data_IF_477111009021
#
_entry.id   IF_477111009021
#
_cell.length_a   1.000
_cell.length_b   1.000
_cell.length_c   1.000
_cell.angle_alpha   90.00
_cell.angle_beta   90.00
_cell.angle_gamma   90.00
#
_symmetry.space_group_name_H-M   'P 1'
#
loop_
_entity.id
_entity.type
_entity.pdbx_description
1 polymer ?
#
# COMPACT_ATOMS: atom_id res chain seq x y z
N UNK A 1 17.34 0.66 -6.50
CA UNK A 1 16.30 0.74 -6.26
C UNK A 1 15.63 -0.91 -6.05
N UNK A 2 14.67 -0.51 -5.41
CA UNK A 2 14.34 -2.30 -4.57
C UNK A 2 12.54 -2.53 -5.21
N UNK A 3 12.12 -2.92 -5.36
CA UNK A 3 10.72 -3.33 -6.26
C UNK A 3 10.55 -4.74 -5.82
N UNK A 4 9.19 -4.91 -5.06
CA UNK A 4 9.15 -6.53 -4.77
C UNK A 4 7.47 -6.53 -5.21
N UNK A 5 6.92 -7.55 -6.06
CA UNK A 5 5.22 -7.12 -5.98
C UNK A 5 4.92 -8.51 -4.70
N UNK A 6 3.68 -8.17 -4.60
CA UNK A 6 3.03 -9.10 -3.63
C UNK A 6 2.06 -9.35 -3.78
N UNK A 7 1.02 -10.66 -3.96
CA UNK A 7 -0.20 -10.96 -3.70
C UNK A 7 -1.10 -10.92 -2.45
N UNK A 8 -2.06 -10.51 -2.27
CA UNK A 8 -2.92 -10.63 -1.12
C UNK A 8 -3.42 -12.01 -1.18
N UNK A 9 -2.95 -12.61 0.36
CA UNK A 9 -4.63 -13.43 0.41
C UNK A 9 -5.89 -13.15 0.91
N UNK A 10 -6.36 -13.31 -0.01
CA UNK A 10 -8.20 -12.92 -0.04
C UNK A 10 -8.67 -14.10 0.72
N UNK A 11 -9.97 -14.31 1.35
CA UNK A 11 -10.34 -15.24 1.70
C UNK A 11 -11.84 -15.45 0.67
N UNK A 12 -11.78 -14.66 -0.31
CA UNK A 12 -12.60 -14.88 -1.42
C UNK A 12 -12.25 -14.26 -2.47
N UNK A 13 -11.83 -15.57 -3.30
CA UNK A 13 -10.95 -14.91 -4.88
C UNK A 13 -9.48 -15.67 -5.13
N UNK A 14 -9.32 -16.49 -6.58
CA UNK A 14 -8.06 -16.70 -6.55
C UNK A 14 -7.21 -15.62 -6.58
N UNK A 15 -6.06 -15.83 -6.31
CA UNK A 15 -4.53 -15.52 -6.55
C UNK A 15 -4.00 -15.46 -7.70
N UNK A 16 -4.25 -14.08 -8.51
CA UNK A 16 -3.45 -13.19 -9.76
C UNK A 16 -2.39 -12.61 -9.65
N UNK A 17 -1.02 -13.43 -10.21
CA UNK A 17 -0.17 -13.38 -10.16
C UNK A 17 0.18 -12.31 -11.31
N UNK A 18 0.29 -10.80 -11.14
CA UNK A 18 0.69 -9.96 -12.55
C UNK A 18 1.92 -10.07 -13.07
N UNK A 19 2.49 -9.86 -14.63
CA UNK A 19 3.96 -9.36 -14.55
C UNK A 19 4.09 -7.60 -14.13
N UNK A 20 5.39 -7.77 -13.95
CA UNK A 20 6.14 -6.37 -13.52
C UNK A 20 6.97 -5.87 -13.98
N UNK A 21 7.12 -4.66 -14.63
CA UNK A 21 8.69 -4.18 -14.57
C UNK A 21 9.22 -2.89 -14.41
N UNK A 22 10.06 -2.62 -14.52
CA UNK A 22 10.71 -1.63 -14.41
C UNK A 22 11.39 -0.74 -15.41
N UNK A 23 10.96 0.55 -16.13
CA UNK A 23 11.19 1.06 -16.78
C UNK A 23 11.73 2.02 -16.52
N UNK A 24 13.04 2.67 -17.02
CA UNK A 24 14.13 3.56 -16.53
C UNK A 24 15.40 4.36 -17.95
N UNK A 25 15.83 5.24 -17.55
CA UNK A 25 16.45 5.70 -18.43
C UNK A 25 18.18 4.73 -18.03
N UNK A 26 18.76 4.19 -19.32
CA UNK A 26 19.92 3.49 -18.80
C UNK A 26 19.99 2.80 -17.66
N UNK A 27 19.18 1.55 -17.45
CA UNK A 27 19.35 0.12 -16.82
C UNK A 27 20.32 -0.33 -17.44
N UNK A 28 20.91 -1.61 -16.45
CA UNK A 28 22.28 -2.41 -16.36
C UNK A 28 21.61 -3.95 -17.58
N UNK A 29 20.52 -3.90 -17.91
CA UNK A 29 20.13 -4.79 -18.38
C UNK A 29 18.80 -4.39 -19.30
N UNK A 30 19.01 -4.05 -20.70
CA UNK A 30 17.94 -4.04 -21.91
C UNK A 30 17.25 -4.91 -22.39
N UNK A 31 17.61 -6.62 -22.14
CA UNK A 31 17.21 -7.62 -22.96
C UNK A 31 15.46 -7.80 -22.51
N UNK A 32 14.84 -7.45 -21.98
CA UNK A 32 13.40 -7.32 -21.35
C UNK A 32 12.45 -6.88 -22.22
N UNK A 33 12.81 -5.18 -23.19
CA UNK A 33 12.13 -4.33 -23.61
C UNK A 33 11.05 -5.13 -24.49
N UNK A 34 11.42 -6.38 -25.12
CA UNK A 34 10.43 -7.01 -25.85
C UNK A 34 9.46 -7.78 -25.42
N UNK A 35 9.74 -8.03 -24.24
CA UNK A 35 8.58 -8.68 -23.28
C UNK A 35 7.44 -8.05 -22.61
N UNK A 36 7.50 -6.61 -22.68
CA UNK A 36 6.26 -5.52 -22.31
C UNK A 36 5.60 -4.93 -23.41
N UNK A 37 3.70 -5.31 -22.77
CA UNK A 37 3.17 -5.15 -23.87
C UNK A 37 2.91 -3.75 -24.89
N UNK A 38 4.15 -3.01 -24.44
CA UNK A 38 4.15 -2.13 -25.62
C UNK A 38 5.21 -1.66 -26.08
N UNK A 39 5.78 -0.99 -26.78
CA UNK A 39 6.91 0.24 -27.47
C UNK A 39 7.53 0.89 -26.36
N UNK A 40 8.82 1.15 -25.93
CA UNK A 40 9.77 1.89 -24.81
C UNK A 40 10.30 2.91 -25.76
N UNK A 41 10.05 4.50 -25.38
CA UNK A 41 10.50 5.23 -26.19
C UNK A 41 11.95 5.32 -26.15
N UNK A 42 12.84 5.87 -27.15
CA UNK A 42 14.31 5.66 -27.38
C UNK A 42 14.92 5.90 -26.02
N UNK A 43 16.20 5.16 -25.43
CA UNK A 43 16.44 5.61 -24.74
C UNK A 43 16.32 5.24 -23.42
N UNK A 44 15.26 4.18 -23.76
CA UNK A 44 14.56 3.76 -22.37
C UNK A 44 14.73 2.12 -22.27
N UNK A 45 14.98 1.45 -21.37
CA UNK A 45 15.42 0.22 -21.13
C UNK A 45 14.49 -0.15 -19.78
N UNK A 46 13.96 -1.51 -19.88
CA UNK A 46 13.12 -2.62 -19.08
C UNK A 46 13.78 -3.67 -18.27
N UNK A 47 13.50 -3.70 -17.14
CA UNK A 47 13.90 -5.44 -16.50
C UNK A 47 12.71 -5.46 -16.30
N UNK A 48 12.18 -7.02 -16.66
CA UNK A 48 11.20 -7.32 -16.79
C UNK A 48 10.91 -8.39 -15.57
N UNK A 49 10.29 -8.81 -14.69
CA UNK A 49 9.62 -9.91 -14.09
C UNK A 49 8.69 -10.60 -14.38
N UNK A 50 9.04 -11.91 -14.75
CA UNK A 50 7.65 -12.59 -15.09
C UNK A 50 6.99 -12.97 -14.05
N UNK A 51 5.35 -13.79 -14.24
CA UNK A 51 4.54 -13.74 -13.06
C UNK A 51 5.42 -15.07 -12.89
N UNK A 52 5.46 -15.56 -11.43
CA UNK A 52 6.05 -16.76 -10.71
C UNK A 52 4.85 -17.51 -10.95
N UNK A 53 5.35 -18.79 -11.50
CA UNK A 53 4.72 -20.26 -11.54
C UNK A 53 4.18 -20.94 -10.50
N UNK A 54 4.26 -20.69 -9.24
CA UNK A 54 4.32 -20.97 -8.07
C UNK A 54 4.81 -19.73 -7.21
N UNK A 55 2.99 -19.72 -5.98
CA UNK A 55 2.74 -19.02 -5.24
C UNK A 55 3.91 -19.74 -3.63
N UNK A 56 4.86 -19.18 -3.37
CA UNK A 56 5.58 -19.39 -2.11
C UNK A 56 4.80 -19.36 -0.47
N UNK A 57 5.36 -19.52 0.23
CA UNK A 57 4.76 -19.53 1.56
C UNK A 57 4.28 -18.45 2.02
N UNK A 58 2.92 -17.46 2.08
CA UNK A 58 2.40 -16.55 2.93
C UNK A 58 3.31 -15.70 4.07
N UNK A 59 3.81 -14.34 3.57
CA UNK A 59 4.48 -13.62 4.58
C UNK A 59 3.17 -12.67 5.08
N UNK A 60 3.76 -12.61 6.37
CA UNK A 60 2.43 -11.62 7.62
C UNK A 60 3.27 -10.43 7.64
N UNK A 61 2.44 -9.05 7.06
CA UNK A 61 3.07 -7.77 7.28
C UNK A 61 3.03 -7.69 9.07
N UNK A 62 4.25 -7.08 9.42
CA UNK A 62 3.75 -6.86 10.64
C UNK A 62 3.17 -5.83 11.22
N UNK A 63 2.88 -4.51 10.30
CA UNK A 63 2.70 -3.32 10.67
C UNK A 63 1.01 -3.56 10.50
N UNK A 64 0.47 -4.48 9.65
CA UNK A 64 -1.51 -4.55 9.64
C UNK A 64 -1.62 -6.19 10.10
N UNK A 65 -1.22 -6.67 10.24
CA UNK A 65 -1.11 -8.50 10.00
C UNK A 65 -1.41 -9.00 8.67
N UNK A 66 -1.81 -8.24 7.35
CA UNK A 66 -2.58 -8.82 6.45
C UNK A 66 -1.18 -9.68 5.90
N UNK A 67 -1.83 -10.75 5.09
CA UNK A 67 -1.38 -11.65 4.57
C UNK A 67 -0.91 -11.96 3.00
N UNK A 68 0.65 -11.80 2.50
CA UNK A 68 0.85 -11.62 1.08
C UNK A 68 1.57 -12.91 0.69
N UNK A 69 1.32 -13.30 -0.59
CA UNK A 69 2.45 -14.11 -1.37
C UNK A 69 3.37 -13.04 -1.67
N UNK A 70 4.90 -13.71 -1.01
CA UNK A 70 5.93 -12.92 -2.22
C UNK A 70 5.99 -13.07 -3.21
N UNK A 71 5.80 -12.03 -4.24
CA UNK A 71 6.49 -12.40 -5.35
C UNK A 71 7.86 -12.39 -5.88
N UNK A 72 7.89 -11.78 -6.94
CA UNK A 72 9.23 -11.49 -7.55
C UNK A 72 9.98 -10.19 -6.91
N UNK A 73 11.38 -10.05 -7.51
CA UNK A 73 11.90 -8.83 -6.85
C UNK A 73 12.83 -8.36 -8.04
N UNK A 74 12.95 -6.91 -8.29
CA UNK A 74 13.59 -6.37 -9.15
C UNK A 74 14.75 -5.40 -8.39
N UNK A 75 15.30 -5.53 -8.05
CA UNK A 75 17.18 -4.89 -7.67
C UNK A 75 17.94 -4.66 -7.92
N UNK A 76 17.32 -3.32 -9.18
CA UNK A 76 18.46 -2.67 -10.25
C UNK A 76 18.97 -1.19 -9.92
N UNK A 77 20.03 -0.41 -10.15
CA UNK A 77 20.51 0.51 -10.25
C UNK A 77 20.73 1.51 -11.31
N UNK A 78 19.86 2.48 -11.16
CA UNK A 78 19.55 3.36 -12.99
C UNK A 78 21.61 4.10 -12.70
N UNK A 79 22.07 3.94 -14.09
CA UNK A 79 23.15 4.71 -14.15
C UNK A 79 22.81 6.48 -14.07
N UNK A 80 21.84 6.78 -14.50
CA UNK A 80 21.40 8.06 -14.82
C UNK A 80 20.51 8.40 -14.24
N UNK A 81 20.72 9.47 -12.85
CA UNK A 81 19.61 9.75 -11.97
C UNK A 81 18.19 10.16 -12.83
N UNK A 82 16.74 9.78 -13.22
CA UNK A 82 15.94 10.36 -13.74
C UNK A 82 14.98 9.73 -13.08
N UNK A 83 13.69 9.36 -13.57
CA UNK A 83 12.27 9.28 -13.35
C UNK A 83 12.25 7.79 -13.91
N UNK A 84 12.18 6.69 -12.35
CA UNK A 84 11.55 5.19 -13.11
C UNK A 84 9.70 4.91 -13.15
N UNK A 85 9.86 4.09 -14.13
CA UNK A 85 8.19 3.74 -14.18
C UNK A 85 8.02 2.44 -13.67
N UNK A 86 6.71 2.36 -12.99
CA UNK A 86 6.52 0.98 -12.71
C UNK A 86 5.46 0.52 -13.45
N UNK A 87 5.83 -0.45 -14.55
CA UNK A 87 4.32 -0.98 -15.14
C UNK A 87 4.32 -2.52 -14.17
N UNK A 88 2.48 -2.45 -14.83
CA UNK A 88 2.21 -3.82 -14.47
C UNK A 88 1.27 -4.61 -14.99
N UNK A 89 1.30 -5.61 -15.61
CA UNK A 89 -0.01 -6.37 -16.89
C UNK A 89 -0.41 -7.45 -16.10
N UNK A 90 -1.42 -8.02 -16.39
CA UNK A 90 -1.95 -9.27 -16.43
C UNK A 90 -1.77 -10.48 -17.98
N UNK A 91 -0.32 -11.24 -18.03
CA UNK A 91 -0.22 -11.81 -19.09
C UNK A 91 -1.59 -12.72 -19.90
N UNK A 92 -2.14 -13.01 -18.53
CA UNK A 92 -3.53 -13.81 -18.97
C UNK A 92 -4.86 -13.30 -19.09
N UNK A 93 -4.87 -11.83 -18.98
CA UNK A 93 -6.03 -11.24 -18.77
C UNK A 93 -6.74 -11.60 -17.42
N UNK A 94 -6.38 -11.97 -16.89
CA UNK A 94 -7.05 -12.30 -15.26
C UNK A 94 -6.79 -10.95 -14.48
N UNK A 95 -8.45 -10.31 -13.53
CA UNK A 95 -8.38 -9.39 -12.78
C UNK A 95 -8.02 -9.98 -11.26
N UNK A 96 -7.25 -9.31 -10.96
CA UNK A 96 -6.86 -9.41 -9.37
C UNK A 96 -6.41 -8.50 -8.61
N UNK A 97 -6.25 -8.60 -7.36
CA UNK A 97 -5.17 -7.38 -7.06
C UNK A 97 -3.97 -8.05 -6.21
N UNK A 98 -3.18 -6.69 -6.30
CA UNK A 98 -1.61 -6.77 -6.30
C UNK A 98 -1.08 -5.43 -5.52
N UNK A 99 -0.09 -5.91 -5.04
CA UNK A 99 0.71 -4.46 -4.24
C UNK A 99 2.01 -5.02 -4.67
N UNK A 100 2.48 -3.60 -4.35
CA UNK A 100 3.90 -3.33 -5.22
C UNK A 100 4.92 -2.49 -3.75
N UNK A 101 6.00 -3.37 -3.46
CA UNK A 101 6.97 -2.35 -2.56
C UNK A 101 7.59 -1.94 -2.84
N UNK A 102 7.77 -0.97 -3.23
CA UNK A 102 8.98 -0.26 -3.91
C UNK A 102 9.27 0.63 -2.62
N UNK A 103 10.95 1.15 -2.49
CA UNK A 103 12.16 2.00 -1.60
C UNK A 103 13.08 1.98 -2.20
N UNK A 104 13.67 2.79 -1.67
CA UNK A 104 15.15 3.14 -1.58
C UNK A 104 15.96 2.99 0.09
N UNK A 105 15.15 3.69 0.93
CA UNK A 105 15.94 3.50 2.25
C UNK A 105 14.57 3.51 3.22
N UNK A 106 14.30 3.39 4.30
CA UNK A 106 13.66 3.63 5.13
C UNK A 106 13.19 5.39 5.78
N UNK A 107 12.32 5.99 6.01
CA UNK A 107 12.69 7.55 5.69
C UNK A 107 12.80 7.37 7.90
N UNK A 108 14.23 8.14 8.31
CA UNK A 108 14.42 8.22 9.85
C UNK A 108 13.26 9.27 10.18
N UNK A 109 12.43 10.58 9.80
CA UNK A 109 11.95 11.21 9.64
C UNK A 109 10.47 11.49 10.93
N UNK A 110 10.89 11.80 12.74
CA UNK A 110 10.16 11.44 13.27
C UNK A 110 8.09 11.73 12.67
N UNK A 111 7.74 12.65 11.59
CA UNK A 111 6.93 12.89 11.15
C UNK A 111 6.81 11.47 10.39
N UNK A 112 6.99 10.56 10.02
CA UNK A 112 6.59 9.69 9.24
C UNK A 112 5.95 8.99 10.18
N UNK A 113 5.59 8.56 11.56
CA UNK A 113 5.64 7.84 12.40
C UNK A 113 3.92 8.53 12.64
N UNK A 114 4.19 9.45 12.96
CA UNK A 114 2.30 10.22 12.77
C UNK A 114 1.57 9.54 11.85
N UNK A 115 2.02 9.18 10.13
CA UNK A 115 1.82 8.99 9.41
C UNK A 115 1.04 7.12 9.43
N UNK A 116 1.66 6.33 10.13
CA UNK A 116 1.25 5.12 10.36
C UNK A 116 0.24 5.12 10.61
N UNK A 117 -0.93 5.53 11.54
CA UNK A 117 -2.32 4.93 11.48
C UNK A 117 -2.69 5.49 10.16
N UNK A 118 -2.78 6.58 9.37
CA UNK A 118 -3.41 6.66 8.02
C UNK A 118 -2.97 5.57 7.30
N UNK A 119 -1.83 4.99 7.30
CA UNK A 119 -1.08 3.64 6.27
C UNK A 119 -1.78 2.89 6.43
N UNK A 120 -1.85 2.68 7.80
CA UNK A 120 -2.32 1.27 8.66
C UNK A 120 -4.27 1.31 7.99
N UNK A 121 -4.32 2.33 8.37
CA UNK A 121 -6.31 2.05 7.96
C UNK A 121 -6.61 1.83 6.28
N UNK A 122 -5.49 2.33 5.36
CA UNK A 122 -5.39 2.37 4.17
C UNK A 122 -5.03 1.13 3.56
N UNK A 123 -4.16 0.45 3.97
CA UNK A 123 -3.84 -0.90 3.78
C UNK A 123 -4.54 -2.01 4.11
N UNK A 124 -5.46 -1.95 5.26
CA UNK A 124 -6.16 -2.85 5.91
C UNK A 124 -7.75 -2.48 5.36
N UNK A 125 -7.87 -1.40 5.31
CA UNK A 125 -9.27 -0.67 4.60
C UNK A 125 -9.17 -1.51 2.53
N UNK A 126 -8.53 -1.30 2.06
CA UNK A 126 -7.85 -1.81 1.13
C UNK A 126 -8.06 -3.59 0.84
N UNK A 127 -7.51 -4.20 2.17
CA UNK A 127 -7.55 -5.67 2.36
C UNK A 127 -9.50 -6.47 2.36
N UNK A 128 -10.24 -4.80 2.99
CA UNK A 128 -11.29 -5.60 2.96
C UNK A 128 -11.85 -5.45 4.47
N UNK A 129 -11.39 -4.65 5.18
CA UNK A 129 -11.63 -4.31 6.52
C UNK A 129 -13.39 -3.61 6.50
N UNK A 130 -13.74 -5.09 7.33
CA UNK A 130 -14.92 -5.43 7.25
C UNK A 130 -15.76 -3.71 7.51
N UNK A 131 -16.90 -3.63 6.99
CA UNK A 131 -17.47 -3.00 7.05
C UNK A 131 -17.80 -2.27 9.07
N UNK A 132 -18.13 -3.26 9.41
CA UNK A 132 -18.48 -3.33 10.75
C UNK A 132 -16.87 -2.32 11.03
N UNK A 133 -15.73 -2.89 11.04
CA UNK A 133 -15.00 -2.53 11.61
C UNK A 133 -14.37 -0.79 11.28
N UNK A 134 -15.12 -0.54 10.50
CA UNK A 134 -15.46 1.05 10.00
C UNK A 134 -16.37 1.56 10.54
N UNK A 135 -17.25 1.06 10.89
CA UNK A 135 -18.77 1.39 11.78
C UNK A 135 -17.88 1.52 13.59
N UNK A 136 -17.53 0.37 13.82
CA UNK A 136 -16.79 0.50 15.04
C UNK A 136 -16.21 2.05 15.48
N UNK A 137 -15.06 2.27 14.48
CA UNK A 137 -14.03 3.48 14.55
C UNK A 137 -15.06 4.85 14.71
N UNK A 138 -16.03 5.01 13.62
CA UNK A 138 -17.24 5.89 13.49
C UNK A 138 -17.91 6.00 14.86
N UNK A 139 -18.38 4.74 14.97
CA UNK A 139 -19.15 4.95 15.97
C UNK A 139 -18.44 5.21 17.26
N UNK A 140 -17.38 4.84 17.63
CA UNK A 140 -16.68 5.06 18.61
C UNK A 140 -16.02 6.55 18.83
N UNK A 141 -15.72 7.58 17.83
CA UNK A 141 -15.58 8.58 17.83
C UNK A 141 -16.49 9.57 17.92
N UNK A 142 -17.77 9.30 17.41
CA UNK A 142 -19.05 9.67 17.41
C UNK A 142 -19.66 9.73 19.33
N UNK A 143 -19.11 8.53 19.69
CA UNK A 143 -19.24 8.57 21.59
C UNK A 143 -18.28 9.30 21.97
N UNK A 144 -16.95 9.27 21.71
CA UNK A 144 -15.99 10.05 22.55
C UNK A 144 -16.86 11.57 22.16
N UNK A 145 -16.73 11.93 20.97
CA UNK A 145 -17.70 13.70 20.63
C UNK A 145 -18.79 14.04 21.44
N UNK A 146 -19.55 12.58 21.58
CA UNK A 146 -20.74 13.27 22.79
C UNK A 146 -20.99 13.21 23.66
N UNK A 147 -19.33 12.37 24.67
CA UNK A 147 -19.22 12.59 25.85
C UNK A 147 -18.62 13.94 26.15
N UNK A 148 -17.19 13.77 25.39
CA UNK A 148 -16.87 15.16 25.62
C UNK A 148 -17.89 16.05 25.61
N UNK A 149 -18.93 16.82 24.67
CA UNK A 149 -20.03 17.83 24.18
C UNK A 149 -20.95 17.87 25.86
N UNK A 150 -21.29 16.16 26.00
CA UNK A 150 -22.27 16.61 27.86
C UNK A 150 -21.32 17.18 28.57
N UNK A 151 -20.24 16.47 28.54
CA UNK A 151 -19.11 17.20 29.69
C UNK A 151 -18.80 18.68 30.10
N UNK A 152 -19.03 18.99 28.66
CA UNK A 152 -18.97 20.49 28.11
C UNK A 152 -19.91 21.55 28.83
N UNK A 153 -20.82 20.93 28.26
CA UNK A 153 -22.22 21.17 28.55
C UNK A 153 -22.58 21.91 29.98
N UNK A 154 -22.77 20.49 30.88
CA UNK A 154 -22.74 20.13 32.02
C UNK A 154 -21.47 21.27 33.26
N UNK A 155 -20.47 21.71 32.44
CA UNK A 155 -19.36 22.78 32.80
C UNK A 155 -19.81 23.74 32.64
N UNK A 156 -20.45 24.09 31.30
CA UNK A 156 -21.31 25.47 31.56
C UNK A 156 -22.51 25.80 31.95
N UNK A 157 -23.22 24.81 32.57
CA UNK A 157 -24.76 25.26 33.20
C UNK A 157 -24.10 25.36 34.40
N UNK A 158 -23.15 24.35 35.18
CA UNK A 158 -22.77 25.00 36.47
C UNK A 158 -21.95 26.09 36.40
N UNK A 159 -21.19 26.29 35.73
CA UNK A 159 -20.93 28.05 35.98
C UNK A 159 -21.47 29.19 35.94
N UNK A 160 -22.95 28.98 35.08
CA UNK A 160 -23.77 29.59 34.95
C UNK A 160 -24.87 29.92 36.38
N UNK A 161 -24.72 28.70 37.15
CA UNK A 161 -25.14 28.81 38.91
C UNK A 161 -24.79 29.73 39.74
N UNK A 162 -23.25 29.52 39.35
CA UNK A 162 -22.48 29.98 40.53
C UNK A 162 -22.16 31.58 40.33
N UNK A 163 -22.47 32.23 39.00
CA UNK A 163 -22.79 33.49 39.13
C UNK A 163 -23.90 34.44 39.12
N UNK A 164 -24.77 33.95 39.66
CA UNK A 164 -25.88 34.20 39.82
C UNK A 164 -26.89 33.36 41.27
N UNK A 165 -26.03 33.18 42.21
CA UNK A 165 -25.91 33.19 43.52
C UNK A 165 -25.41 34.25 44.14
#
# INVERSE_FOLDING_TARGET
MRVQMFVPMLPLGGAVVPAFAVVAQSLPYSADVHKLPFDLPVGFSAVVAPPPDKLVAPTTDMLTRSRFYPGPVIDTRTLVGGRCYLVVWSPHHHMGKYAVQSGHAWPLRWSYWAQLPFFWWQIRGWFGLSRAAAYLSGGGLALIGGLAWLLLRKRRKRQRLLVRA
#
